data_IF_470583471138
#
_entry.id   IF_470583471138
#
_cell.length_a   1.000
_cell.length_b   1.000
_cell.length_c   1.000
_cell.angle_alpha   90.00
_cell.angle_beta   90.00
_cell.angle_gamma   90.00
#
_symmetry.space_group_name_H-M   'P 1'
#
loop_
_entity.id
_entity.type
_entity.pdbx_description
1 polymer ?
#
# COMPACT_ATOMS: atom_id res chain seq x y z
N UNK A 1 6.52 11.36 -7.66
CA UNK A 1 6.75 10.88 -6.22
C UNK A 1 6.21 9.79 -6.58
N UNK A 2 7.09 8.57 -5.67
CA UNK A 2 6.26 7.24 -5.60
C UNK A 2 5.25 6.84 -4.95
N UNK A 3 3.83 6.56 -4.90
CA UNK A 3 2.78 6.23 -4.38
C UNK A 3 2.67 4.76 -3.62
N UNK A 4 2.16 5.26 -2.68
CA UNK A 4 1.94 4.20 -1.47
C UNK A 4 0.85 2.87 -2.44
N UNK A 5 1.28 1.42 -3.10
CA UNK A 5 0.28 0.83 -3.80
C UNK A 5 -0.92 -0.01 -2.92
N UNK A 6 -0.84 0.67 -1.82
CA UNK A 6 -1.91 0.30 -0.59
C UNK A 6 -2.92 1.07 -0.56
N UNK A 7 -2.17 2.19 0.12
CA UNK A 7 -3.01 3.83 0.61
C UNK A 7 -3.16 4.89 -0.18
N UNK A 8 -2.23 4.95 -1.37
CA UNK A 8 -2.56 5.81 -2.35
C UNK A 8 -1.69 6.60 -1.73
N UNK A 9 -1.14 7.29 -0.76
CA UNK A 9 -0.48 8.28 -0.18
C UNK A 9 1.35 8.31 -0.65
N UNK A 10 1.61 9.46 -1.16
CA UNK A 10 3.01 9.91 -1.57
C UNK A 10 3.72 9.33 -0.48
N UNK A 11 4.74 8.68 -0.72
CA UNK A 11 5.77 8.08 -0.08
C UNK A 11 7.01 9.26 0.22
N UNK A 12 7.34 9.52 1.30
CA UNK A 12 8.67 10.30 1.26
C UNK A 12 10.16 10.35 0.99
N UNK A 13 11.24 10.64 0.03
CA UNK A 13 12.01 9.86 -0.38
C UNK A 13 12.82 9.36 0.77
N UNK A 14 13.63 8.33 0.94
CA UNK A 14 14.64 7.85 2.09
C UNK A 14 13.31 6.70 3.08
N UNK A 15 12.04 6.89 2.82
CA UNK A 15 11.29 6.26 3.64
C UNK A 15 10.23 5.26 2.70
N UNK A 16 10.16 4.02 3.32
CA UNK A 16 9.06 3.09 3.37
C UNK A 16 9.64 2.02 2.87
N UNK A 17 9.26 0.49 2.19
CA UNK A 17 10.08 -0.90 1.80
C UNK A 17 9.21 -0.84 0.10
N UNK A 18 9.59 -1.48 -0.71
CA UNK A 18 9.82 -1.99 -1.52
C UNK A 18 9.70 -3.81 -1.64
N UNK A 19 8.22 -4.18 -1.82
CA UNK A 19 8.06 -5.59 -1.98
C UNK A 19 8.05 -5.94 -3.49
N UNK A 20 8.66 -7.01 -3.82
CA UNK A 20 8.45 -7.74 -5.07
C UNK A 20 7.88 -9.02 -5.09
N UNK A 21 6.94 -9.07 -5.65
CA UNK A 21 5.83 -10.57 -5.65
C UNK A 21 7.06 -11.71 -6.72
N UNK A 22 6.99 -12.50 -6.43
CA UNK A 22 6.65 -13.95 -7.36
C UNK A 22 6.98 -13.44 -8.92
N UNK A 23 5.47 -13.01 -9.19
CA UNK A 23 5.66 -12.59 -10.91
C UNK A 23 6.03 -11.36 -11.15
N UNK A 24 7.05 -10.56 -10.61
CA UNK A 24 7.74 -9.85 -10.64
C UNK A 24 7.22 -8.26 -10.83
N UNK A 25 5.88 -8.61 -9.97
CA UNK A 25 5.16 -7.28 -9.64
C UNK A 25 5.69 -6.44 -8.50
N UNK A 26 5.71 -4.99 -8.77
CA UNK A 26 6.72 -4.48 -7.82
C UNK A 26 5.35 -3.71 -6.81
N UNK A 27 5.28 -3.57 -5.07
CA UNK A 27 4.39 -3.22 -4.39
C UNK A 27 5.56 -2.06 -3.40
N UNK A 28 4.77 -1.01 -3.67
CA UNK A 28 5.75 0.53 -3.05
C UNK A 28 4.87 0.32 -1.55
N UNK A 29 5.11 0.13 0.04
CA UNK A 29 4.50 0.41 0.63
C UNK A 29 5.38 1.43 1.69
N UNK A 30 4.31 2.64 1.91
CA UNK A 30 4.78 3.80 2.84
C UNK A 30 5.10 3.24 4.03
N UNK A 31 4.69 2.28 4.79
CA UNK A 31 4.91 2.18 6.28
C UNK A 31 4.38 0.07 6.24
N UNK A 32 4.63 -0.02 7.17
CA UNK A 32 4.62 -1.92 7.70
C UNK A 32 2.96 -2.05 8.07
N UNK A 33 2.49 -1.28 8.25
CA UNK A 33 1.17 -1.12 8.31
C UNK A 33 0.44 -1.66 7.10
N UNK A 34 0.68 -0.86 6.05
CA UNK A 34 0.70 -1.33 4.55
C UNK A 34 0.79 -2.69 4.34
N UNK A 35 2.06 -2.95 4.38
CA UNK A 35 2.45 -3.83 3.94
C UNK A 35 1.72 -5.60 4.91
N UNK A 36 1.76 -5.15 6.37
CA UNK A 36 0.79 -6.19 6.96
C UNK A 36 -0.67 -6.66 6.44
N UNK A 37 -0.90 -5.20 6.17
CA UNK A 37 -2.47 -5.39 5.42
C UNK A 37 -2.65 -6.38 3.96
N UNK A 38 -0.75 -6.13 3.24
CA UNK A 38 -1.73 -6.64 2.30
C UNK A 38 -1.34 -8.13 1.85
N UNK A 39 -0.02 -8.36 3.05
CA UNK A 39 0.65 -9.48 2.92
C UNK A 39 0.25 -10.78 3.77
N UNK A 40 0.00 -9.95 5.55
CA UNK A 40 -0.43 -10.99 6.55
C UNK A 40 -1.69 -11.08 6.11
N UNK A 41 -2.82 -10.13 5.99
CA UNK A 41 -3.85 -10.14 6.56
C UNK A 41 -4.46 -10.40 5.05
N UNK A 42 -3.94 -10.33 3.76
CA UNK A 42 -4.83 -10.49 2.71
C UNK A 42 -5.90 -9.42 2.38
N UNK A 43 -5.74 -8.20 3.34
CA UNK A 43 -6.77 -7.05 2.95
C UNK A 43 -6.80 -6.46 1.73
N UNK A 44 -7.83 -6.15 1.17
CA UNK A 44 -7.96 -5.05 -0.48
C UNK A 44 -7.81 -4.24 0.12
N UNK A 45 -7.39 -2.75 -0.22
CA UNK A 45 -7.23 -1.23 -0.08
C UNK A 45 -8.98 -0.50 -0.37
N UNK A 46 -9.93 -1.15 -1.20
CA UNK A 46 -11.22 -1.01 -1.31
C UNK A 46 -12.13 -1.05 0.02
N UNK A 47 -11.56 -1.95 0.81
CA UNK A 47 -12.45 -2.41 1.88
C UNK A 47 -12.42 -1.91 3.28
N UNK A 48 -11.17 -0.84 2.71
CA UNK A 48 -10.10 -0.24 4.03
C UNK A 48 -10.94 1.49 3.69
N UNK A 49 -12.00 2.26 4.66
CA UNK A 49 -12.36 3.14 5.04
C UNK A 49 -11.46 4.61 4.88
N UNK A 50 -10.00 4.03 5.56
CA UNK A 50 -9.08 5.49 6.00
C UNK A 50 -8.23 5.02 4.52
N UNK A 51 -8.02 4.72 3.90
CA UNK A 51 -7.11 4.07 2.31
C UNK A 51 -7.70 5.34 1.12
N UNK A 52 -6.78 6.43 0.87
CA UNK A 52 -7.06 7.24 -0.01
C UNK A 52 -7.77 6.94 -1.60
N UNK A 53 -7.54 5.27 -1.65
CA UNK A 53 -7.87 4.34 -2.67
C UNK A 53 -9.04 3.48 -2.55
N UNK A 54 -9.56 3.78 -1.28
CA UNK A 54 -10.80 3.03 -1.10
C UNK A 54 -11.95 4.10 -1.38
N UNK A 55 -13.33 3.10 -2.28
CA UNK A 55 -14.49 4.17 -2.88
C UNK A 55 -15.30 4.78 -1.81
N UNK A 56 -15.24 4.39 -0.68
CA UNK A 56 -15.84 4.45 0.52
C UNK A 56 -15.59 6.07 1.09
N UNK A 57 -14.48 6.53 0.54
CA UNK A 57 -14.17 7.82 1.20
C UNK A 57 -14.39 8.91 0.28
N UNK A 58 -14.88 8.92 -1.14
CA UNK A 58 -15.95 10.12 -1.41
C UNK A 58 -16.82 10.15 -0.70
#
# INVERSE_FOLDING_TARGET
MVKCTFCGIDIRPGTGEIFVYKTGKIANFCSKKCEKHVLKLKRKPQNMKWVKSSPASV
#
